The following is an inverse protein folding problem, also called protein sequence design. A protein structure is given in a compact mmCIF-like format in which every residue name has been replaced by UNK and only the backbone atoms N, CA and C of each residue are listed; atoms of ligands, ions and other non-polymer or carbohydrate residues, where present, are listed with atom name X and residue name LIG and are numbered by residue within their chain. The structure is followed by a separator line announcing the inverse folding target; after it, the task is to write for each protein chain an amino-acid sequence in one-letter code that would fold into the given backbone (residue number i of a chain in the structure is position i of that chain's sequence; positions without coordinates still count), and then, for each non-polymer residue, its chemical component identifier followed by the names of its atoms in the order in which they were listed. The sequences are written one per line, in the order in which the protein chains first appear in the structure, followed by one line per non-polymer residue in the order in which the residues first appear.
data_IF_102767538118
#
_entry.id   IF_102767538118
#
_cell.length_a   1.000
_cell.length_b   1.000
_cell.length_c   1.000
_cell.angle_alpha   90.00
_cell.angle_beta   90.00
_cell.angle_gamma   90.00
#
_symmetry.space_group_name_H-M   'P 1'
#
loop_
_entity.id
_entity.type
_entity.pdbx_description
1 polymer ?
#
# COMPACT_ATOMS: atom_id res chain seq x y z
N UNK A 1 32.65 -3.33 -21.05
CA UNK A 1 31.43 -3.15 -19.86
C UNK A 1 30.18 -2.53 -20.59
N UNK A 2 29.50 -3.50 -21.48
CA UNK A 2 28.97 -2.90 -21.95
C UNK A 2 26.78 -3.43 -21.52
N UNK A 3 27.28 -3.97 -21.17
CA UNK A 3 25.85 -4.81 -20.51
C UNK A 3 25.01 -5.01 -19.50
N UNK A 4 25.69 -3.76 -18.95
CA UNK A 4 24.83 -2.79 -17.84
C UNK A 4 23.44 -1.98 -17.82
N UNK A 5 21.99 -2.32 -17.58
CA UNK A 5 20.74 -1.64 -17.65
C UNK A 5 21.41 -0.15 -17.52
N UNK A 6 21.25 0.59 -18.14
CA UNK A 6 21.36 2.16 -18.37
C UNK A 6 20.51 2.76 -17.12
N UNK A 7 20.90 2.94 -15.77
CA UNK A 7 20.01 3.17 -14.60
C UNK A 7 19.59 4.36 -14.56
N UNK A 8 19.96 5.27 -15.55
CA UNK A 8 20.20 6.78 -15.68
C UNK A 8 18.50 7.04 -16.35
N UNK A 9 18.03 5.91 -17.02
CA UNK A 9 16.99 5.98 -17.67
C UNK A 9 16.12 5.40 -16.73
N UNK A 10 14.69 6.30 -16.62
CA UNK A 10 13.53 6.26 -15.32
C UNK A 10 13.18 4.59 -15.42
N UNK A 11 12.65 4.43 -16.73
CA UNK A 11 11.83 3.01 -17.06
C UNK A 11 12.60 1.74 -16.90
N UNK A 12 14.00 1.99 -16.94
CA UNK A 12 14.59 0.65 -16.46
C UNK A 12 15.16 0.93 -15.31
N UNK A 13 15.16 2.05 -14.80
CA UNK A 13 15.31 2.30 -13.26
C UNK A 13 13.97 2.00 -12.79
N UNK A 14 12.65 1.64 -13.00
CA UNK A 14 12.03 1.37 -12.44
C UNK A 14 11.58 0.07 -12.37
N UNK A 15 11.70 -0.93 -13.96
CA UNK A 15 10.93 -1.94 -13.95
C UNK A 15 12.38 -3.17 -13.11
N UNK A 16 13.68 -2.37 -12.87
CA UNK A 16 14.84 -3.35 -12.13
C UNK A 16 14.61 -2.89 -10.38
N UNK A 17 13.63 -1.81 -10.11
CA UNK A 17 13.53 -1.52 -8.87
C UNK A 17 12.63 -2.75 -8.44
N UNK A 18 11.59 -2.68 -9.59
CA UNK A 18 10.39 -3.69 -8.90
C UNK A 18 10.75 -4.91 -9.37
N UNK A 19 11.54 -5.35 -9.51
CA UNK A 19 12.00 -7.03 -10.00
C UNK A 19 13.15 -7.33 -9.01
N UNK A 20 13.68 -6.52 -8.58
CA UNK A 20 14.46 -6.37 -7.32
C UNK A 20 13.22 -7.03 -6.12
N UNK A 21 13.05 -5.62 -6.07
CA UNK A 21 11.80 -5.47 -5.18
C UNK A 21 11.07 -6.83 -4.62
N UNK A 22 10.19 -7.27 -5.87
CA UNK A 22 9.97 -8.67 -5.77
C UNK A 22 10.44 -10.07 -5.37
N UNK A 23 11.65 -9.87 -6.20
CA UNK A 23 12.47 -11.09 -5.59
C UNK A 23 13.00 -10.85 -3.96
N UNK A 24 13.38 -9.94 -3.64
CA UNK A 24 13.59 -9.72 -2.04
C UNK A 24 12.05 -10.14 -1.41
N UNK A 25 11.13 -9.61 -1.17
CA UNK A 25 10.22 -10.41 -1.20
C UNK A 25 9.79 -11.66 -1.17
N UNK A 26 9.60 -11.92 -2.39
CA UNK A 26 9.59 -13.98 -2.65
C UNK A 26 10.43 -14.88 -1.61
N UNK A 27 11.93 -13.92 -1.00
CA UNK A 27 13.09 -14.96 -0.50
C UNK A 27 12.56 -14.62 0.94
N UNK A 28 11.44 -13.35 1.67
CA UNK A 28 11.34 -13.68 3.03
C UNK A 28 9.63 -14.35 2.57
N UNK A 29 9.46 -15.07 2.02
CA UNK A 29 7.79 -14.85 2.06
C UNK A 29 7.91 -16.47 1.45
N UNK A 30 8.62 -16.90 0.74
CA UNK A 30 8.64 -18.75 0.27
C UNK A 30 9.54 -19.36 0.94
N UNK A 31 8.32 -19.95 1.85
CA UNK A 31 8.96 -21.01 2.68
C UNK A 31 9.31 -22.40 2.37
N UNK A 32 8.37 -23.32 1.21
CA UNK A 32 7.97 -24.50 0.95
C UNK A 32 7.05 -24.00 -0.64
N UNK A 33 7.49 -25.06 -1.34
CA UNK A 33 6.73 -25.21 -3.17
C UNK A 33 6.11 -26.50 -3.10
N UNK A 34 5.09 -26.72 -4.24
CA UNK A 34 5.06 -27.42 -4.76
C UNK A 34 4.86 -27.40 -6.03
N UNK A 35 5.19 -28.68 -7.13
CA UNK A 35 5.60 -28.59 -8.53
C UNK A 35 6.64 -27.95 -9.17
N UNK A 36 7.16 -27.01 -8.43
CA UNK A 36 8.79 -26.45 -8.28
C UNK A 36 10.05 -27.56 -8.89
N UNK A 37 10.06 -27.87 -9.62
CA UNK A 37 11.31 -28.71 -10.02
C UNK A 37 12.67 -28.51 -10.26
N UNK A 38 13.79 -29.18 -10.32
CA UNK A 38 15.28 -28.59 -10.68
C UNK A 38 15.26 -28.46 -11.86
N UNK A 39 16.48 -27.87 -12.54
CA UNK A 39 16.64 -27.68 -14.00
C UNK A 39 17.65 -28.91 -14.89
N UNK A 40 17.60 -29.36 -13.62
CA UNK A 40 18.56 -30.95 -14.38
C UNK A 40 17.94 -32.57 -14.31
N UNK A 41 16.21 -32.36 -13.72
CA UNK A 41 15.52 -33.29 -13.57
C UNK A 41 14.43 -33.20 -13.36
N UNK A 42 13.22 -34.19 -12.38
CA UNK A 42 12.29 -34.09 -12.13
C UNK A 42 12.23 -33.98 -10.95
N UNK A 43 13.22 -33.56 -10.51
CA UNK A 43 13.07 -33.74 -8.46
C UNK A 43 12.77 -32.47 -7.80
N UNK A 44 11.90 -32.36 -7.19
CA UNK A 44 11.36 -31.13 -7.02
C UNK A 44 12.93 -30.35 -6.37
N UNK A 45 13.14 -28.80 -6.66
CA UNK A 45 14.06 -27.97 -6.45
C UNK A 45 14.01 -27.75 -4.58
N UNK A 46 14.82 -27.14 -4.04
CA UNK A 46 15.34 -27.05 -2.91
C UNK A 46 15.26 -25.59 -3.13
N UNK A 47 14.13 -25.49 -1.39
CA UNK A 47 13.48 -23.52 -1.52
C UNK A 47 15.16 -23.37 -0.99
N UNK A 48 15.71 -22.21 -2.01
CA UNK A 48 16.84 -21.57 -1.18
C UNK A 48 16.54 -20.20 -2.62
N UNK A 49 17.43 -19.21 -2.14
CA UNK A 49 17.36 -17.66 -2.05
C UNK A 49 17.95 -18.00 -3.44
N UNK A 50 18.60 -18.68 -4.41
CA UNK A 50 19.01 -18.94 -5.59
C UNK A 50 17.69 -19.10 -6.47
N UNK A 51 16.93 -20.09 -6.00
CA UNK A 51 16.06 -20.83 -6.47
C UNK A 51 15.01 -20.03 -6.24
N UNK A 52 14.78 -19.29 -5.48
CA UNK A 52 13.73 -18.17 -5.28
C UNK A 52 13.93 -17.18 -6.66
N UNK A 53 15.41 -16.79 -6.51
CA UNK A 53 15.22 -15.61 -7.29
C UNK A 53 15.04 -16.33 -8.41
N UNK A 54 15.70 -16.99 -9.41
CA UNK A 54 15.68 -18.45 -10.76
C UNK A 54 14.04 -18.47 -11.03
N UNK A 55 13.26 -18.57 -10.06
CA UNK A 55 11.34 -18.94 -10.30
C UNK A 55 11.05 -17.53 -10.50
N UNK A 56 11.78 -16.28 -9.61
CA UNK A 56 10.77 -14.95 -9.90
C UNK A 56 11.62 -14.27 -11.34
N UNK A 57 12.69 -15.05 -11.96
CA UNK A 57 12.95 -14.65 -13.51
C UNK A 57 12.23 -14.54 -14.34
N UNK A 58 11.35 -15.64 -13.93
CA UNK A 58 10.00 -15.56 -14.93
C UNK A 58 8.85 -15.03 -14.54
N UNK A 59 8.84 -14.03 -15.46
CA UNK A 59 7.82 -13.00 -15.77
C UNK A 59 6.56 -13.26 -14.90
N UNK A 60 5.30 -14.20 -15.73
CA UNK A 60 4.58 -14.41 -15.50
C UNK A 60 3.97 -14.65 -13.84
N UNK A 61 5.01 -15.73 -13.31
CA UNK A 61 5.38 -16.22 -12.05
C UNK A 61 5.52 -14.76 -11.32
N UNK A 62 6.66 -14.00 -11.44
CA UNK A 62 6.33 -13.09 -10.19
C UNK A 62 5.70 -11.76 -10.45
N UNK A 63 4.99 -12.10 -11.47
CA UNK A 63 3.89 -11.15 -11.63
C UNK A 63 2.48 -11.88 -10.90
N UNK A 64 2.06 -12.69 -10.64
CA UNK A 64 1.37 -14.24 -9.86
C UNK A 64 1.62 -13.80 -8.27
N UNK A 65 3.15 -13.89 -7.96
CA UNK A 65 3.15 -13.80 -6.94
C UNK A 65 2.77 -12.39 -6.37
N UNK A 66 3.24 -11.48 -7.03
CA UNK A 66 3.41 -10.05 -6.60
C UNK A 66 1.71 -9.75 -6.08
N UNK A 67 0.84 -10.03 -7.14
CA UNK A 67 -0.66 -9.63 -7.50
C UNK A 67 -1.08 -10.77 -6.01
N UNK A 68 -0.61 -11.79 -5.77
CA UNK A 68 -0.97 -12.55 -4.41
C UNK A 68 -0.62 -11.77 -3.27
N UNK A 69 0.85 -11.78 -3.09
CA UNK A 69 1.52 -11.10 -1.92
C UNK A 69 0.47 -9.67 -1.22
N UNK A 70 0.76 -8.82 -2.54
CA UNK A 70 -0.02 -7.85 -2.10
C UNK A 70 -1.41 -7.69 -2.04
N UNK A 71 -2.10 -8.32 -2.31
CA UNK A 71 -3.78 -8.68 -2.75
C UNK A 71 -3.99 -7.95 -1.07
N UNK A 72 -3.32 -8.04 0.05
CA UNK A 72 -4.07 -7.21 1.70
C UNK A 72 -3.83 -5.66 1.47
N UNK A 73 -2.54 -5.64 1.29
CA UNK A 73 -2.58 -4.15 0.99
C UNK A 73 -3.42 -3.20 0.17
N UNK A 74 -3.78 -3.69 -1.42
CA UNK A 74 -4.48 -3.84 -2.31
C UNK A 74 -5.86 -3.50 -1.28
N UNK A 75 -6.44 -4.26 -0.79
CA UNK A 75 -7.63 -4.18 0.17
C UNK A 75 -7.59 -3.13 0.96
N UNK A 76 -6.54 -3.02 1.52
CA UNK A 76 -6.63 -1.95 2.88
C UNK A 76 -6.83 -0.34 2.26
N UNK A 77 -6.15 -0.49 1.08
CA UNK A 77 -6.03 0.74 0.62
C UNK A 77 -6.97 1.04 -0.21
N UNK A 78 -8.44 0.42 -0.15
CA UNK A 78 -9.42 0.23 -1.38
C UNK A 78 -10.64 0.48 0.22
N UNK A 79 -9.82 0.32 1.19
CA UNK A 79 -10.89 0.77 2.35
C UNK A 79 -10.71 2.30 2.58
N UNK A 80 -9.62 2.31 3.05
CA UNK A 80 -9.13 3.39 3.22
C UNK A 80 -9.84 4.87 2.01
N UNK A 81 -9.35 4.71 1.00
CA UNK A 81 -9.86 5.59 0.55
C UNK A 81 -11.37 6.02 -0.25
N UNK A 82 -11.99 5.16 0.41
CA UNK A 82 -13.76 5.27 0.36
C UNK A 82 -13.92 6.35 2.26
N UNK A 83 -13.21 6.43 2.67
CA UNK A 83 -12.89 7.67 3.73
C UNK A 83 -12.13 8.85 3.30
N UNK A 84 -12.14 9.22 2.14
CA UNK A 84 -11.48 10.67 1.99
C UNK A 84 -12.45 11.30 3.04
N UNK A 85 -11.59 12.72 3.42
CA UNK A 85 -12.37 13.30 4.31
C UNK A 85 -13.82 14.01 3.48
N UNK A 86 -15.10 13.77 4.21
CA UNK A 86 -16.07 14.25 3.89
C UNK A 86 -16.05 15.55 3.66
N UNK A 87 -16.39 16.46 2.94
CA UNK A 87 -16.01 17.65 2.41
C UNK A 87 -16.54 18.49 3.85
N UNK A 88 -15.55 19.30 4.54
CA UNK A 88 -15.65 19.81 6.10
C UNK A 88 -17.41 20.52 5.93
N UNK A 89 -18.34 19.96 6.80
CA UNK A 89 -19.81 20.25 6.04
C UNK A 89 -19.67 21.54 6.30
N UNK A 90 -20.64 22.00 4.94
CA UNK A 90 -21.42 22.91 4.77
C UNK A 90 -22.90 22.57 5.50
N UNK A 91 -22.91 21.96 6.81
CA UNK A 91 -24.25 22.05 7.29
C UNK A 91 -25.27 23.12 7.72
N UNK A 92 -26.44 23.74 6.89
CA UNK A 92 -26.54 25.02 7.48
C UNK A 92 -26.56 24.66 8.51
N UNK A 93 -26.38 26.10 9.44
CA UNK A 93 -27.08 26.42 11.17
C UNK A 93 -28.37 25.39 10.80
N UNK A 94 -28.64 24.55 11.93
CA UNK A 94 -29.61 24.18 12.55
C UNK A 94 -30.85 25.23 13.19
N UNK A 95 -31.74 25.26 12.81
CA UNK A 95 -32.44 26.27 13.37
C UNK A 95 -32.45 26.43 14.84
N UNK A 96 -32.51 27.79 15.40
CA UNK A 96 -32.57 27.94 16.66
C UNK A 96 -33.59 27.42 17.57
N UNK A 97 -33.90 26.02 18.35
CA UNK A 97 -35.07 26.32 18.95
C UNK A 97 -35.49 26.47 19.90
N UNK A 98 -33.97 27.82 20.88
CA UNK A 98 -34.11 28.70 21.91
C UNK A 98 -34.67 29.98 21.80
N UNK A 99 -35.63 30.40 22.26
CA UNK A 99 -35.56 31.50 22.44
C UNK A 99 -34.82 32.68 23.26
N UNK A 100 -34.52 33.65 22.32
CA UNK A 100 -33.56 34.43 23.20
C UNK A 100 -34.18 35.11 24.40
N UNK A 101 -32.86 35.03 25.42
CA UNK A 101 -32.69 35.31 26.86
C UNK A 101 -33.33 36.85 26.94
N UNK A 102 -33.85 37.14 27.87
CA UNK A 102 -34.30 38.19 28.25
C UNK A 102 -33.06 39.15 28.93
N UNK A 103 -32.67 40.32 28.30
CA UNK A 103 -31.27 40.74 29.44
C UNK A 103 -32.44 41.60 30.40
N UNK A 104 -32.37 41.63 31.52
CA UNK A 104 -32.68 42.69 32.67
C UNK A 104 -32.03 43.47 33.33
N UNK A 105 -31.72 44.60 32.61
CA UNK A 105 -30.23 45.72 33.24
C UNK A 105 -30.30 45.63 34.87
N UNK A 106 -28.97 45.07 35.39
CA UNK A 106 -28.61 44.87 36.52
C UNK A 106 -28.30 46.70 37.17
N UNK A 107 -28.80 46.79 38.06
CA UNK A 107 -28.65 48.20 38.88
C UNK A 107 -26.82 48.42 39.11
N UNK A 108 -26.45 49.45 38.37
CA UNK A 108 -25.12 49.50 38.57
C UNK A 108 -25.14 50.68 39.98
N UNK A 109 -24.60 50.08 41.32
CA UNK A 109 -24.35 51.09 42.06
C UNK A 109 -23.37 51.73 41.71
N UNK A 110 -23.49 53.50 41.94
CA UNK A 110 -22.46 54.50 41.78
C UNK A 110 -22.17 54.59 42.82
N UNK A 111 -20.26 54.52 42.83
CA UNK A 111 -19.76 55.30 44.43
C UNK A 111 -19.17 56.32 43.59
N UNK A 112 -20.08 57.43 45.33
CA UNK A 112 -18.96 58.87 45.05
C UNK A 112 -18.85 58.73 46.86
#
# INVERSE_FOLDING_TARGET
VSDLPDVDDEETRHGLSEALLIKAMARGAVIEWQGVLNSAGDAPAVVNDQAVNDLMDIWFIAQDFWKKYTASLSLLDAEGNVSGLAVNGTSAAGQDTAEHATTKPSRVAKAS
#
